data_IF_367019834929
#
_entry.id   IF_367019834929
#
_cell.length_a   1.000
_cell.length_b   1.000
_cell.length_c   1.000
_cell.angle_alpha   90.00
_cell.angle_beta   90.00
_cell.angle_gamma   90.00
#
_symmetry.space_group_name_H-M   'P 1'
#
loop_
_entity.id
_entity.type
_entity.pdbx_description
1 polymer ?
#
# COMPACT_ATOMS: atom_id res chain seq x y z
N UNK A 1 -6.23 30.25 -9.24
CA UNK A 1 -5.98 30.18 -7.42
C UNK A 1 -6.32 29.24 -6.94
N UNK A 2 -5.05 28.45 -6.11
CA UNK A 2 -5.33 27.25 -5.88
C UNK A 2 -6.28 27.48 -4.20
N UNK A 3 -7.52 27.10 -4.33
CA UNK A 3 -7.96 27.19 -2.50
C UNK A 3 -7.21 26.89 -1.58
N UNK A 4 -7.76 27.30 -0.32
CA UNK A 4 -6.74 26.93 0.68
C UNK A 4 -6.69 24.88 1.22
N UNK A 5 -7.95 25.09 0.95
CA UNK A 5 -8.42 23.66 1.01
C UNK A 5 -7.38 22.47 0.29
N UNK A 6 -7.03 23.18 -1.03
CA UNK A 6 -6.40 22.06 -1.93
C UNK A 6 -4.69 22.15 -1.31
N UNK A 7 -4.39 23.23 -1.05
CA UNK A 7 -3.44 23.74 -0.65
C UNK A 7 -3.13 22.48 0.98
N UNK A 8 -4.23 22.03 1.69
CA UNK A 8 -4.43 21.49 2.89
C UNK A 8 -4.31 20.00 2.59
N UNK A 9 -5.07 19.53 1.51
CA UNK A 9 -5.21 18.25 1.05
C UNK A 9 -3.71 17.90 0.40
N UNK A 10 -2.56 18.39 0.06
CA UNK A 10 -1.54 18.38 -0.96
C UNK A 10 -0.66 17.97 0.28
N UNK A 11 -0.63 18.72 1.22
CA UNK A 11 0.19 18.95 2.58
C UNK A 11 -0.24 17.69 3.53
N UNK A 12 -1.60 17.56 3.46
CA UNK A 12 -2.10 15.74 4.35
C UNK A 12 -0.93 14.92 3.65
N UNK A 13 -1.10 14.92 2.44
CA UNK A 13 -0.64 13.64 1.46
C UNK A 13 0.53 13.35 1.77
N UNK A 14 1.46 14.72 1.72
CA UNK A 14 2.71 14.69 1.60
C UNK A 14 3.38 14.39 2.94
N UNK A 15 2.78 15.03 3.88
CA UNK A 15 3.63 14.84 5.09
C UNK A 15 2.86 13.75 5.90
N UNK A 16 1.72 12.93 5.84
CA UNK A 16 1.34 12.42 7.10
C UNK A 16 1.24 11.43 6.34
N UNK A 17 0.66 10.74 4.78
CA UNK A 17 0.44 10.11 4.23
C UNK A 17 2.06 9.17 3.70
N UNK A 18 2.41 9.91 3.10
CA UNK A 18 3.97 9.97 2.26
C UNK A 18 5.23 9.67 3.22
N UNK A 19 5.69 10.88 4.57
CA UNK A 19 6.94 11.04 5.24
C UNK A 19 6.50 9.96 6.16
N UNK A 20 5.47 9.70 6.65
CA UNK A 20 4.57 9.32 7.65
C UNK A 20 5.17 7.43 7.59
N UNK A 21 4.55 7.13 6.98
CA UNK A 21 4.61 5.87 5.68
C UNK A 21 6.55 5.53 5.36
N UNK A 22 7.17 6.44 4.82
CA UNK A 22 8.62 6.13 4.99
C UNK A 22 9.33 5.86 6.11
N UNK A 23 8.71 6.36 6.88
CA UNK A 23 9.98 6.59 8.30
C UNK A 23 9.16 5.72 9.15
N UNK A 24 7.73 5.07 8.76
CA UNK A 24 7.41 3.80 9.74
C UNK A 24 8.02 2.53 8.75
N UNK A 25 8.33 2.61 7.17
CA UNK A 25 9.21 1.13 7.08
C UNK A 25 10.76 1.40 7.35
N UNK A 26 11.45 2.67 7.88
CA UNK A 26 12.50 2.67 8.28
C UNK A 26 12.74 1.93 10.11
N UNK A 27 11.78 2.15 10.30
CA UNK A 27 11.35 1.70 11.78
C UNK A 27 11.24 0.12 11.55
N UNK A 28 10.52 -0.24 11.28
CA UNK A 28 10.15 -1.68 10.76
C UNK A 28 11.39 -2.59 10.69
N UNK A 29 12.79 -1.53 9.77
CA UNK A 29 13.96 -2.48 9.18
C UNK A 29 14.99 -2.41 10.61
N UNK A 30 14.23 -1.68 11.91
CA UNK A 30 15.03 -2.06 13.08
C UNK A 30 15.04 -3.04 13.47
N UNK A 31 13.37 -3.56 13.46
CA UNK A 31 13.21 -5.18 14.11
C UNK A 31 12.65 -6.18 13.57
N UNK A 32 12.59 -5.93 12.08
CA UNK A 32 12.14 -7.03 11.45
C UNK A 32 13.47 -7.36 10.40
N UNK A 33 14.25 -8.66 9.57
CA UNK A 33 14.80 -8.55 8.82
C UNK A 33 13.73 -8.35 6.90
N UNK A 34 14.88 -7.63 6.72
CA UNK A 34 13.95 -7.17 4.62
C UNK A 34 13.32 -8.29 4.18
N UNK A 35 13.60 -9.39 5.01
CA UNK A 35 12.75 -10.45 4.35
C UNK A 35 11.57 -10.83 4.61
N UNK A 36 11.77 -10.59 5.86
CA UNK A 36 10.04 -10.39 6.51
C UNK A 36 9.14 -9.81 6.35
N UNK A 37 9.42 -8.35 5.85
CA UNK A 37 8.70 -6.83 5.83
C UNK A 37 8.43 -6.95 4.01
N UNK A 38 8.96 -7.86 3.31
CA UNK A 38 8.67 -8.11 2.08
C UNK A 38 7.04 -8.66 1.52
N UNK A 39 6.84 -9.90 2.52
CA UNK A 39 5.07 -9.97 2.27
C UNK A 39 4.35 -9.20 2.63
N UNK A 40 4.57 -7.93 3.58
CA UNK A 40 3.46 -7.18 4.30
C UNK A 40 3.44 -6.02 3.17
N UNK A 41 4.61 -5.77 2.22
CA UNK A 41 4.23 -4.91 1.11
C UNK A 41 3.43 -5.82 -0.08
N UNK A 42 3.36 -6.73 0.09
CA UNK A 42 2.14 -7.91 -0.69
C UNK A 42 0.77 -7.56 -0.47
N UNK A 43 0.79 -7.00 0.70
CA UNK A 43 -0.96 -6.74 1.33
C UNK A 43 -1.25 -5.34 1.04
N UNK A 44 -0.56 -4.66 0.18
CA UNK A 44 -1.10 -3.91 -0.23
C UNK A 44 -2.04 -3.34 -1.49
N UNK A 45 -2.03 -4.37 -2.58
CA UNK A 45 -3.33 -4.43 -3.73
C UNK A 45 -4.63 -5.06 -2.89
N UNK A 46 -4.41 -5.39 -1.62
CA UNK A 46 -5.38 -6.39 -1.00
C UNK A 46 -5.97 -5.25 0.26
N UNK A 47 -5.06 -4.47 0.71
CA UNK A 47 -5.75 -3.48 1.57
C UNK A 47 -6.46 -2.44 0.62
N UNK A 48 -5.72 -2.02 -0.40
CA UNK A 48 -6.41 -1.06 -1.21
C UNK A 48 -7.53 -1.01 -2.38
N UNK A 49 -7.45 -2.72 -2.60
CA UNK A 49 -8.66 -3.17 -3.09
C UNK A 49 -10.14 -3.23 -2.25
N UNK A 50 -9.96 -3.30 -0.84
CA UNK A 50 -10.51 -3.62 0.45
C UNK A 50 -10.98 -1.85 0.57
N UNK A 51 -10.03 -0.92 0.89
CA UNK A 51 -10.20 0.33 1.46
C UNK A 51 -10.82 1.25 0.33
N UNK A 52 -10.56 1.27 -1.25
CA UNK A 52 -11.53 1.54 -2.16
C UNK A 52 -12.89 1.02 -2.09
N UNK A 53 -13.45 -0.49 -2.01
CA UNK A 53 -14.80 -0.37 -1.79
C UNK A 53 -15.49 0.12 -0.63
N UNK A 54 -14.57 0.35 0.53
CA UNK A 54 -15.16 0.42 1.57
C UNK A 54 -15.22 2.09 1.42
N UNK A 55 -14.62 3.12 1.09
CA UNK A 55 -14.47 4.81 1.54
C UNK A 55 -15.06 4.86 -0.21
N UNK A 56 -15.31 4.14 -1.17
CA UNK A 56 -15.56 4.39 -2.20
C UNK A 56 -17.47 4.22 -2.95
N UNK A 57 -17.09 3.18 -2.39
CA UNK A 57 -17.98 1.84 -2.89
C UNK A 57 -18.02 1.24 -3.72
N UNK A 58 -16.75 1.29 -4.23
CA UNK A 58 -16.65 1.07 -6.34
C UNK A 58 -16.21 -0.68 -5.97
N UNK A 59 -17.27 -1.27 -6.61
CA UNK A 59 -17.21 -2.92 -6.69
C UNK A 59 -15.84 -3.23 -7.31
N UNK A 60 -14.71 -4.00 -7.06
CA UNK A 60 -13.78 -4.37 -7.16
C UNK A 60 -13.97 -5.08 -8.88
N UNK A 61 -13.66 -4.62 -9.99
CA UNK A 61 -13.57 -5.25 -11.38
C UNK A 61 -12.80 -6.49 -11.51
N UNK A 62 -13.32 -7.26 -12.61
CA UNK A 62 -12.24 -8.61 -12.61
C UNK A 62 -10.88 -8.52 -12.70
N UNK A 63 -10.38 -6.98 -13.67
CA UNK A 63 -9.20 -7.07 -13.81
C UNK A 63 -8.27 -6.17 -12.32
N UNK A 64 -9.04 -5.96 -11.39
CA UNK A 64 -8.20 -5.73 -10.02
C UNK A 64 -7.84 -6.56 -9.34
N UNK A 65 -9.24 -7.90 -9.69
CA UNK A 65 -9.19 -9.35 -8.39
C UNK A 65 -7.65 -10.03 -9.58
N UNK A 66 -7.34 -10.14 -10.79
CA UNK A 66 -6.15 -11.09 -11.49
C UNK A 66 -4.91 -9.89 -10.86
N UNK A 67 -5.11 -8.69 -10.84
CA UNK A 67 -3.82 -7.31 -10.42
C UNK A 67 -3.56 -7.97 -9.15
N UNK A 68 -4.42 -8.10 -7.88
CA UNK A 68 -4.06 -8.92 -7.11
C UNK A 68 -3.64 -10.49 -6.61
N UNK A 69 -4.77 -10.94 -7.00
CA UNK A 69 -3.83 -12.66 -7.72
C UNK A 69 -2.36 -12.72 -8.26
N UNK A 70 -1.89 -11.63 -9.29
CA UNK A 70 -0.50 -11.86 -9.81
C UNK A 70 0.17 -11.43 -8.76
N UNK A 71 -0.37 -9.91 -7.81
CA UNK A 71 0.97 -9.80 -6.82
C UNK A 71 0.99 -10.40 -6.14
N UNK A 72 -0.03 -11.12 -5.15
CA UNK A 72 -0.12 -12.44 -3.99
C UNK A 72 1.26 -13.51 -4.58
N UNK A 73 1.36 -14.16 -6.00
CA UNK A 73 1.70 -15.05 -6.54
C UNK A 73 2.84 -14.31 -6.43
N UNK A 74 3.21 -13.70 -6.91
CA UNK A 74 4.73 -13.20 -6.86
C UNK A 74 5.69 -13.18 -6.29
N UNK A 75 4.98 -12.46 -4.60
CA UNK A 75 5.44 -12.77 -3.36
C UNK A 75 5.66 -14.01 -2.56
N UNK A 76 4.75 -14.84 -3.05
CA UNK A 76 4.97 -16.30 -2.35
C UNK A 76 5.72 -17.53 -3.38
N UNK A 77 5.90 -16.70 -4.59
CA UNK A 77 6.95 -17.02 -5.12
C UNK A 77 8.55 -17.04 -4.73
N UNK A 78 8.64 -15.40 -4.50
CA UNK A 78 9.56 -15.22 -4.15
C UNK A 78 10.06 -15.31 -2.81
N UNK A 79 9.65 -15.72 -1.97
CA UNK A 79 9.14 -16.23 -0.30
C UNK A 79 9.49 -17.64 -0.88
N UNK A 80 9.36 -18.35 -1.81
CA UNK A 80 9.99 -19.88 -1.84
C UNK A 80 11.50 -20.54 -2.54
N UNK A 81 11.67 -19.08 -3.08
CA UNK A 81 13.05 -19.41 -3.49
C UNK A 81 14.09 -18.68 -2.67
N UNK A 82 13.98 -18.37 -1.12
CA UNK A 82 14.71 -18.45 -0.84
C UNK A 82 15.10 -19.65 0.10
#
# INVERSE_FOLDING_TARGET
>A
NINLDSWMLISYQAIIVSLCAHLLMFYLYKFYTVGQIFPFYSLFPIFGIILTFLIFGEVPTILFILGGIIVITSVILLHKIK
#
